data_IF_534348824816
#
_entry.id   IF_534348824816
#
_cell.length_a   1.000
_cell.length_b   1.000
_cell.length_c   1.000
_cell.angle_alpha   90.00
_cell.angle_beta   90.00
_cell.angle_gamma   90.00
#
_symmetry.space_group_name_H-M   'P 1'
#
loop_
_entity.id
_entity.type
_entity.pdbx_description
1 polymer ?
#
# COMPACT_ATOMS: atom_id res chain seq x y z
N UNK A 1 -1.59 -4.53 -7.47
CA UNK A 1 -1.74 -5.79 -7.02
C UNK A 1 -0.41 -6.47 -6.70
N UNK A 2 0.01 -6.64 -5.46
CA UNK A 2 1.59 -7.41 -5.37
C UNK A 2 0.95 -8.69 -4.93
N UNK A 3 1.17 -10.23 -5.88
CA UNK A 3 1.07 -11.55 -5.71
C UNK A 3 -0.25 -12.04 -5.29
N UNK A 4 -1.10 -11.79 -5.76
CA UNK A 4 -2.96 -11.77 -5.63
C UNK A 4 -2.89 -13.13 -5.65
N UNK A 5 -3.26 -13.45 -4.27
CA UNK A 5 -3.74 -14.79 -4.53
C UNK A 5 -5.39 -15.33 -5.41
N UNK A 6 -5.92 -14.73 -6.03
CA UNK A 6 -6.79 -14.85 -7.15
C UNK A 6 -6.46 -13.30 -8.02
N UNK A 7 -6.87 -13.81 -9.61
CA UNK A 7 -6.82 -13.11 -10.16
C UNK A 7 -8.12 -12.06 -10.25
N UNK A 8 -8.07 -11.36 -11.08
CA UNK A 8 -8.98 -10.21 -10.85
C UNK A 8 -10.14 -10.68 -11.60
N UNK A 9 -11.11 -11.14 -11.40
CA UNK A 9 -12.37 -11.89 -11.66
C UNK A 9 -13.72 -11.07 -11.63
N UNK A 10 -14.76 -11.82 -11.96
CA UNK A 10 -16.22 -11.53 -12.12
C UNK A 10 -16.61 -10.82 -11.00
N UNK A 11 -16.34 -11.98 -9.91
CA UNK A 11 -16.48 -10.99 -8.28
C UNK A 11 -16.01 -9.74 -7.98
N UNK A 12 -14.72 -9.83 -7.98
CA UNK A 12 -14.16 -8.69 -7.99
C UNK A 12 -14.76 -7.14 -8.77
N UNK A 13 -15.17 -7.62 -9.99
CA UNK A 13 -15.88 -6.55 -11.07
C UNK A 13 -17.05 -6.41 -10.13
N UNK A 14 -18.05 -7.06 -9.76
CA UNK A 14 -19.53 -7.09 -9.25
C UNK A 14 -19.49 -6.42 -7.78
N UNK A 15 -18.00 -6.10 -6.74
CA UNK A 15 -18.10 -5.68 -5.71
C UNK A 15 -17.13 -4.41 -5.88
N UNK A 16 -17.05 -4.26 -6.81
CA UNK A 16 -16.57 -2.81 -7.64
C UNK A 16 -17.24 -1.37 -7.77
N UNK A 17 -18.43 -1.70 -7.54
CA UNK A 17 -19.66 -0.95 -7.34
C UNK A 17 -19.54 0.50 -8.31
N UNK A 18 -19.39 -0.25 -9.94
CA UNK A 18 -18.69 1.07 -10.65
C UNK A 18 -17.60 1.37 -10.69
N UNK A 19 -16.38 0.89 -10.19
CA UNK A 19 -15.55 1.51 -10.05
C UNK A 19 -14.27 0.43 -11.39
N UNK A 20 -14.38 -0.22 -11.97
CA UNK A 20 -14.45 -1.36 -12.94
C UNK A 20 -13.10 -0.64 -13.89
N UNK A 21 -12.77 0.86 -14.25
CA UNK A 21 -11.87 1.06 -14.83
C UNK A 21 -10.61 0.96 -13.75
N UNK A 22 -10.85 1.33 -12.28
CA UNK A 22 -9.47 1.03 -11.28
C UNK A 22 -8.93 -0.53 -11.57
N UNK A 23 -10.25 -1.24 -11.22
CA UNK A 23 -9.56 -2.67 -11.73
C UNK A 23 -8.97 -3.30 -12.76
N UNK A 24 -9.34 -2.64 -13.85
CA UNK A 24 -9.05 -3.09 -15.43
C UNK A 24 -7.29 -2.10 -15.61
N UNK A 25 -7.41 -0.97 -14.94
CA UNK A 25 -5.73 -0.37 -14.88
C UNK A 25 -5.23 -0.83 -13.72
N UNK A 26 -5.19 -1.81 -13.07
CA UNK A 26 -4.62 -2.05 -12.29
C UNK A 26 -3.19 -2.94 -12.48
N UNK A 27 -2.02 -2.79 -12.06
CA UNK A 27 -0.89 -3.27 -12.68
C UNK A 27 -0.58 -4.31 -11.50
N UNK A 28 -0.35 -5.61 -12.01
CA UNK A 28 0.03 -7.18 -11.21
C UNK A 28 1.83 -7.31 -11.00
N UNK A 29 2.03 -7.25 -9.94
CA UNK A 29 3.46 -7.66 -9.89
C UNK A 29 4.11 -8.45 -9.27
N UNK A 30 5.07 -8.91 -9.10
CA UNK A 30 5.49 -10.10 -8.44
C UNK A 30 5.87 -10.19 -6.61
N UNK A 31 6.76 -8.78 -6.57
CA UNK A 31 7.02 -8.45 -5.06
C UNK A 31 6.54 -6.76 -4.89
N UNK A 32 6.82 -6.75 -3.94
CA UNK A 32 6.50 -5.45 -2.98
C UNK A 32 7.73 -4.68 -3.66
N UNK A 33 8.84 -4.52 -3.47
CA UNK A 33 9.57 -3.95 -4.06
C UNK A 33 9.41 -3.90 -5.39
N UNK A 34 8.89 -4.20 -6.29
CA UNK A 34 8.74 -4.02 -7.92
C UNK A 34 7.24 -2.91 -7.54
N UNK A 35 6.08 -3.31 -6.77
CA UNK A 35 5.08 -2.15 -6.84
C UNK A 35 5.95 -0.88 -6.55
N UNK A 36 6.80 -0.28 -5.38
CA UNK A 36 6.92 0.74 -4.71
C UNK A 36 8.42 1.05 -5.70
N UNK A 37 9.05 0.70 -6.26
CA UNK A 37 10.32 1.26 -7.32
C UNK A 37 10.42 2.23 -7.84
N UNK A 38 10.95 3.37 -7.86
CA UNK A 38 11.08 4.49 -7.96
C UNK A 38 10.00 5.14 -7.20
N UNK A 39 9.19 5.17 -6.44
CA UNK A 39 8.28 6.01 -5.41
C UNK A 39 9.54 6.76 -4.46
N UNK A 40 9.18 8.11 -4.63
CA UNK A 40 9.45 9.16 -3.16
C UNK A 40 9.40 8.98 -2.16
N UNK A 41 8.38 8.51 -1.86
CA UNK A 41 7.64 8.13 -0.74
C UNK A 41 6.68 6.89 -0.28
N UNK A 42 6.85 6.11 0.42
CA UNK A 42 6.61 4.81 0.78
C UNK A 42 5.81 4.41 2.36
N UNK A 43 4.44 4.72 2.73
CA UNK A 43 3.71 4.24 4.00
C UNK A 43 3.17 2.93 4.12
N UNK A 44 3.63 2.45 4.79
CA UNK A 44 2.96 1.17 5.68
C UNK A 44 1.65 1.20 6.08
N UNK A 45 0.59 0.44 6.12
CA UNK A 45 -0.59 0.17 7.07
C UNK A 45 -0.49 -0.42 8.03
N UNK A 46 -0.17 -0.50 9.48
CA UNK A 46 -0.26 -1.77 10.62
C UNK A 46 -1.17 -1.35 11.61
N UNK A 47 -1.67 -2.40 11.87
CA UNK A 47 -3.18 -2.33 13.06
C UNK A 47 -1.77 -2.07 14.71
N UNK A 48 -0.75 -2.35 14.54
CA UNK A 48 0.19 -2.34 15.62
C UNK A 48 1.95 -2.07 15.72
N UNK A 49 2.15 -0.88 16.36
CA UNK A 49 3.75 -0.63 16.55
C UNK A 49 4.27 -1.45 17.35
N UNK A 50 3.88 -2.57 18.00
CA UNK A 50 4.92 -2.40 19.68
C UNK A 50 5.98 -3.41 19.21
N UNK A 51 6.40 -3.87 18.13
CA UNK A 51 7.90 -4.85 17.62
C UNK A 51 9.20 -4.15 17.84
N UNK A 52 9.04 -2.83 17.17
CA UNK A 52 9.89 -1.84 16.62
C UNK A 52 9.66 -0.57 16.18
N UNK A 53 10.77 -0.04 16.96
CA UNK A 53 10.74 1.78 16.85
C UNK A 53 10.49 2.03 15.47
N UNK A 54 9.55 1.77 14.82
CA UNK A 54 9.24 2.75 13.35
C UNK A 54 8.78 4.05 13.58
N UNK A 55 9.27 4.75 12.81
CA UNK A 55 8.53 6.12 12.59
C UNK A 55 6.96 6.10 12.04
N UNK A 56 6.10 6.50 13.19
CA UNK A 56 4.64 6.17 13.01
C UNK A 56 3.82 7.53 12.51
N UNK A 57 2.60 7.42 11.81
CA UNK A 57 2.15 8.80 11.58
C UNK A 57 0.93 8.44 11.63
N UNK A 58 -0.02 9.55 12.19
CA UNK A 58 -1.24 8.91 12.14
C UNK A 58 -1.86 9.41 10.73
N UNK A 59 -3.42 9.37 10.47
CA UNK A 59 -3.47 9.23 8.98
C UNK A 59 -3.89 10.41 8.28
N UNK A 60 -3.99 11.80 9.07
CA UNK A 60 -3.79 12.96 8.40
C UNK A 60 -2.61 13.50 7.99
N UNK A 61 -1.62 13.32 8.87
CA UNK A 61 -0.35 13.42 8.82
C UNK A 61 0.26 12.57 7.66
N UNK A 62 0.12 11.40 7.61
CA UNK A 62 0.16 10.15 6.52
C UNK A 62 -0.68 11.05 5.36
N UNK A 63 -1.80 11.44 4.98
CA UNK A 63 -2.41 12.08 3.92
C UNK A 63 -1.58 13.62 3.50
N UNK A 64 -1.06 14.33 4.39
CA UNK A 64 -0.34 15.46 4.34
C UNK A 64 0.90 15.35 3.54
N UNK A 65 1.97 14.39 4.38
CA UNK A 65 2.81 13.87 3.46
C UNK A 65 2.95 13.26 2.46
N UNK A 66 2.01 12.44 1.92
CA UNK A 66 1.53 12.14 0.26
C UNK A 66 1.42 12.65 -0.44
N UNK A 67 0.36 14.19 0.24
CA UNK A 67 0.36 14.84 -0.61
C UNK A 67 1.43 16.03 -1.14
N UNK A 68 2.05 15.83 -0.36
CA UNK A 68 3.63 16.92 -0.16
C UNK A 68 4.13 15.87 -1.45
N UNK A 69 5.37 14.98 -0.77
CA UNK A 69 5.71 14.16 -1.67
C UNK A 69 5.92 13.85 -3.20
N UNK A 70 4.50 14.05 -3.41
CA UNK A 70 3.79 13.88 -4.91
C UNK A 70 3.86 14.95 -5.89
N UNK A 71 4.71 15.99 -5.24
CA UNK A 71 5.17 17.03 -5.71
C UNK A 71 6.17 16.34 -6.54
N UNK A 72 7.41 15.59 -5.84
CA UNK A 72 8.68 15.42 -6.10
C UNK A 72 8.64 14.06 -7.13
N UNK A 73 7.55 12.86 -6.71
CA UNK A 73 7.65 12.10 -7.67
C UNK A 73 6.68 11.00 -7.12
N UNK A 74 6.02 9.42 -7.61
CA UNK A 74 5.23 8.92 -7.01
C UNK A 74 5.29 8.28 -5.83
N UNK A 75 4.00 8.18 -5.63
CA UNK A 75 4.36 7.96 -4.05
C UNK A 75 3.60 6.53 -3.80
N UNK A 76 3.71 5.86 -2.47
CA UNK A 76 2.91 4.37 -2.16
C UNK A 76 2.06 4.24 -0.94
N UNK A 77 0.77 4.16 -0.25
CA UNK A 77 0.20 3.44 0.21
C UNK A 77 0.18 2.58 0.12
N UNK A 78 1.00 0.94 1.27
CA UNK A 78 0.61 -0.25 0.74
C UNK A 78 0.10 -0.35 2.41
N UNK A 79 -1.00 -1.18 1.82
CA UNK A 79 -2.20 -2.49 2.76
C UNK A 79 -1.83 -3.42 2.44
N UNK A 80 -1.94 -4.32 3.27
CA UNK A 80 -1.65 -5.68 3.69
C UNK A 80 -2.54 -6.46 3.76
N UNK A 81 -2.60 -7.69 4.20
CA UNK A 81 -3.39 -8.53 3.45
C UNK A 81 -4.87 -8.43 4.80
N UNK A 82 -6.23 -8.84 4.35
CA UNK A 82 -6.88 -8.55 5.22
C UNK A 82 -6.80 -9.62 7.02
N UNK A 83 -6.41 -10.44 7.10
CA UNK A 83 -6.03 -11.57 8.07
C UNK A 83 -5.17 -11.38 8.86
N UNK A 84 -3.59 -10.73 8.15
CA UNK A 84 -2.45 -10.82 8.50
C UNK A 84 -1.57 -9.64 8.71
N UNK A 85 -1.87 -8.64 7.39
CA UNK A 85 -1.36 -7.11 7.61
C UNK A 85 -0.27 -7.21 6.75
N UNK A 86 0.32 -6.37 6.71
CA UNK A 86 1.90 -6.47 6.42
C UNK A 86 3.18 -7.23 7.07
N UNK A 87 4.15 -7.85 6.68
CA UNK A 87 4.86 -9.03 7.52
C UNK A 87 5.77 -8.08 7.76
N UNK A 88 6.53 -7.97 8.89
CA UNK A 88 7.89 -6.94 9.21
C UNK A 88 8.94 -7.00 8.00
N UNK A 89 9.08 -8.21 6.97
CA UNK A 89 9.79 -8.12 5.87
C UNK A 89 9.54 -6.88 4.87
N UNK A 90 8.18 -6.65 4.71
CA UNK A 90 7.30 -5.86 3.54
C UNK A 90 7.09 -4.71 4.61
N UNK A 91 7.19 -4.55 5.83
CA UNK A 91 7.06 -3.34 6.99
C UNK A 91 8.59 -2.63 6.94
N UNK A 92 9.68 -3.27 6.10
CA UNK A 92 10.84 -2.87 6.61
C UNK A 92 11.32 -2.09 5.05
N UNK A 93 10.55 -2.46 3.92
CA UNK A 93 10.61 -1.39 2.88
C UNK A 93 9.79 -0.29 2.85
N UNK A 94 9.16 0.21 3.83
CA UNK A 94 8.22 1.38 4.03
C UNK A 94 9.37 2.45 5.07
N UNK A 95 8.86 3.89 4.51
CA UNK A 95 9.47 4.76 5.09
C UNK A 95 8.88 5.26 6.26
N UNK A 96 7.70 5.19 6.09
CA UNK A 96 6.42 5.36 7.40
C UNK A 96 5.92 4.00 7.79
N UNK A 97 4.81 4.02 9.06
CA UNK A 97 3.76 2.96 9.43
C UNK A 97 2.51 4.28 9.95
N UNK A 98 1.76 4.16 9.44
CA UNK A 98 0.13 4.60 9.81
C UNK A 98 -0.96 3.39 10.45
N UNK A 99 -1.09 3.90 11.32
CA UNK A 99 -2.58 3.34 12.44
C UNK A 99 -2.89 4.14 12.09
#
# INVERSE_FOLDING_TARGET
LVDPACEVDSHASALAAGATDVLGAATTVNTLSEAIDGCALTIGTSARSRTLSWPMVDPRECAEKLVKESNTGPVALVFGRENSGLTNEELQLCNFHVC
#
